data_IF_512272574959
#
_entry.id   IF_512272574959
#
_cell.length_a   1.000
_cell.length_b   1.000
_cell.length_c   1.000
_cell.angle_alpha   90.00
_cell.angle_beta   90.00
_cell.angle_gamma   90.00
#
_symmetry.space_group_name_H-M   'P 1'
#
loop_
_entity.id
_entity.type
_entity.pdbx_description
1 polymer ?
#
# COMPACT_ATOMS: atom_id res chain seq x y z
N UNK A 1 -1.52 33.35 22.01
CA UNK A 1 -1.73 33.30 20.76
C UNK A 1 -3.11 33.33 20.61
N UNK A 2 -3.53 33.57 19.20
CA UNK A 2 -4.86 34.47 18.64
C UNK A 2 -5.46 32.58 18.00
N UNK A 3 -6.48 32.54 18.27
CA UNK A 3 -7.39 31.27 17.70
C UNK A 3 -7.19 31.55 16.46
N UNK A 4 -8.18 32.62 15.84
CA UNK A 4 -8.38 32.94 14.48
C UNK A 4 -8.40 34.05 14.37
N UNK A 5 -7.57 34.85 12.99
CA UNK A 5 -7.79 36.63 12.56
C UNK A 5 -8.67 36.54 11.68
N UNK A 6 -9.28 37.80 12.00
CA UNK A 6 -10.26 38.59 11.05
C UNK A 6 -10.50 39.41 10.35
N UNK A 7 -10.63 39.09 9.17
CA UNK A 7 -10.27 40.37 7.91
C UNK A 7 -10.91 41.56 8.01
N UNK A 8 -10.90 42.86 7.55
CA UNK A 8 -11.55 44.38 7.70
C UNK A 8 -11.19 44.98 6.24
N UNK A 9 -10.31 44.32 5.59
CA UNK A 9 -10.13 44.56 4.22
C UNK A 9 -10.07 43.74 3.13
N UNK A 10 -10.25 43.67 2.13
CA UNK A 10 -11.18 43.69 0.87
C UNK A 10 -12.09 42.44 0.94
N UNK A 11 -11.77 41.53 1.82
CA UNK A 11 -12.51 40.85 1.89
C UNK A 11 -13.35 40.17 3.18
N UNK A 12 -13.73 41.14 3.71
CA UNK A 12 -14.26 41.80 5.15
C UNK A 12 -15.33 40.28 5.53
N UNK A 13 -14.88 39.93 7.06
CA UNK A 13 -15.39 39.01 8.04
C UNK A 13 -14.67 37.80 7.48
N UNK A 14 -13.99 37.48 6.38
CA UNK A 14 -13.12 36.22 6.47
C UNK A 14 -12.04 36.36 7.58
N UNK A 15 -12.73 35.17 8.40
CA UNK A 15 -11.70 34.25 9.25
C UNK A 15 -11.12 33.85 8.68
N UNK A 16 -9.65 33.25 9.45
CA UNK A 16 -8.32 32.67 9.31
C UNK A 16 -7.82 32.04 10.46
N UNK A 17 -8.35 30.36 10.47
CA UNK A 17 -7.75 29.42 11.52
C UNK A 17 -6.39 29.90 11.59
N UNK A 18 -5.65 30.14 13.07
CA UNK A 18 -4.14 30.15 13.58
C UNK A 18 -4.15 29.08 13.97
N UNK A 19 -4.86 28.74 15.50
CA UNK A 19 -4.43 27.76 16.41
C UNK A 19 -5.91 27.05 17.10
N UNK A 20 -5.52 25.71 17.45
CA UNK A 20 -6.93 24.73 17.66
C UNK A 20 -7.21 25.71 18.88
N UNK A 21 -8.43 25.81 19.75
CA UNK A 21 -9.65 26.42 20.69
C UNK A 21 -10.95 26.90 20.03
N UNK A 22 -10.95 27.73 21.03
CA UNK A 22 -12.25 28.91 20.45
C UNK A 22 -12.37 30.27 20.76
N UNK A 23 -12.78 31.01 20.00
CA UNK A 23 -12.35 32.59 20.12
C UNK A 23 -13.78 33.06 19.86
N UNK A 24 -14.61 34.22 19.61
CA UNK A 24 -15.29 34.86 19.96
C UNK A 24 -15.12 35.72 18.28
N UNK A 25 -15.86 35.81 17.28
CA UNK A 25 -15.60 36.59 16.54
C UNK A 25 -16.63 37.66 16.27
N UNK A 26 -16.28 39.20 16.32
CA UNK A 26 -17.67 39.89 16.80
C UNK A 26 -17.44 41.10 15.75
N UNK A 27 -18.35 41.37 15.22
CA UNK A 27 -18.49 42.88 14.26
C UNK A 27 -19.59 44.02 15.55
N UNK A 28 -18.84 45.23 15.04
CA UNK A 28 -19.58 46.26 15.71
C UNK A 28 -19.64 47.52 14.62
N UNK A 29 -20.75 48.53 15.07
CA UNK A 29 -21.21 49.69 14.35
C UNK A 29 -21.77 50.65 15.34
N UNK A 30 -21.42 52.02 15.49
CA UNK A 30 -22.53 53.03 15.99
C UNK A 30 -22.56 52.24 17.49
N UNK A 31 -21.87 51.81 18.25
CA UNK A 31 -22.13 51.36 19.69
C UNK A 31 -22.69 50.07 19.74
N UNK A 32 -23.42 49.27 18.38
CA UNK A 32 -24.05 48.13 18.46
C UNK A 32 -22.74 46.75 18.05
N UNK A 33 -23.15 45.89 19.24
CA UNK A 33 -22.04 44.94 19.29
C UNK A 33 -22.65 43.46 19.26
N UNK A 34 -22.40 42.97 17.77
CA UNK A 34 -22.92 41.48 18.21
C UNK A 34 -21.49 40.15 17.66
N UNK A 35 -21.59 39.28 18.11
CA UNK A 35 -20.85 38.51 18.27
C UNK A 35 -21.32 36.88 18.10
N UNK A 36 -20.21 35.98 17.51
CA UNK A 36 -20.64 34.54 17.02
C UNK A 36 -19.28 33.75 17.82
N UNK A 37 -19.04 32.61 18.41
CA UNK A 37 -18.29 31.20 18.58
C UNK A 37 -17.63 30.72 17.31
N UNK A 38 -16.34 31.19 17.25
CA UNK A 38 -15.82 30.25 16.25
C UNK A 38 -14.97 29.15 16.67
N UNK A 39 -14.88 27.95 16.30
CA UNK A 39 -14.24 27.06 17.07
C UNK A 39 -12.95 26.26 16.19
N UNK A 40 -12.02 26.29 16.24
CA UNK A 40 -10.85 25.75 15.11
C UNK A 40 -10.60 24.37 16.28
N UNK A 41 -10.75 23.35 15.49
CA UNK A 41 -10.54 21.71 15.72
C UNK A 41 -9.55 21.37 14.67
N UNK A 42 -8.70 19.99 15.40
CA UNK A 42 -7.66 19.50 14.30
C UNK A 42 -8.64 18.86 13.23
N UNK A 43 -7.52 18.96 11.73
CA UNK A 43 -8.35 17.94 10.90
C UNK A 43 -8.86 16.25 11.31
N UNK A 44 -9.94 16.00 10.83
CA UNK A 44 -10.14 14.71 10.82
C UNK A 44 -10.27 13.56 9.71
N UNK A 45 -9.83 12.88 9.45
CA UNK A 45 -9.56 11.76 8.65
C UNK A 45 -11.10 11.81 8.31
N UNK A 46 -11.88 11.49 6.68
CA UNK A 46 -12.36 11.42 5.88
C UNK A 46 -12.41 10.69 5.32
N UNK A 47 -11.89 9.96 4.54
CA UNK A 47 -11.55 8.91 4.03
C UNK A 47 -9.76 8.35 3.75
N UNK A 48 -10.08 7.05 3.25
CA UNK A 48 -8.15 6.84 3.05
C UNK A 48 -8.43 6.02 1.95
N UNK A 49 -7.12 6.46 1.02
CA UNK A 49 -7.25 5.67 -0.57
C UNK A 49 -6.12 4.38 -0.34
N UNK A 50 -6.53 3.58 -1.20
CA UNK A 50 -5.01 2.41 -0.91
C UNK A 50 -4.88 2.45 -2.40
N UNK A 51 -3.26 2.14 -2.58
CA UNK A 51 -2.35 1.63 -3.87
C UNK A 51 -1.37 0.68 -3.76
N UNK A 52 -1.28 0.27 -4.80
CA UNK A 52 -1.77 0.14 -6.35
C UNK A 52 -3.23 -0.38 -5.67
N UNK A 53 -4.07 0.25 -6.68
CA UNK A 53 -5.31 -0.39 -7.12
C UNK A 53 -5.31 -1.43 -8.50
N UNK A 54 -5.62 -2.78 -7.92
CA UNK A 54 -6.22 -4.08 -8.37
C UNK A 54 -4.75 -4.40 -8.90
N UNK A 55 -3.64 -4.76 -8.08
CA UNK A 55 -2.36 -4.73 -8.73
C UNK A 55 -2.62 -6.76 -8.33
N UNK A 56 -1.76 -7.30 -9.61
CA UNK A 56 -0.93 -8.81 -9.77
C UNK A 56 0.24 -9.25 -9.68
N UNK A 57 0.14 -10.40 -8.79
CA UNK A 57 1.56 -11.11 -8.45
C UNK A 57 1.20 -12.55 -8.42
N UNK A 58 2.92 -12.80 -8.92
CA UNK A 58 2.99 -14.29 -8.89
C UNK A 58 2.74 -14.91 -7.31
N UNK A 59 2.15 -16.27 -7.41
CA UNK A 59 2.22 -17.00 -6.10
C UNK A 59 3.81 -16.66 -5.68
N UNK A 60 3.83 -16.72 -3.96
CA UNK A 60 5.17 -16.35 -3.53
C UNK A 60 6.15 -14.98 -3.33
N UNK A 61 5.66 -14.15 -4.59
CA UNK A 61 5.66 -12.74 -3.94
C UNK A 61 4.94 -12.04 -3.35
N UNK A 62 5.83 -11.01 -3.10
CA UNK A 62 5.00 -9.61 -2.21
C UNK A 62 4.52 -8.37 -2.71
N UNK A 63 3.33 -7.84 -2.39
CA UNK A 63 3.36 -6.20 -2.87
C UNK A 63 3.04 -5.67 -2.14
N UNK A 64 3.74 -4.17 -1.85
CA UNK A 64 3.48 -3.09 -0.58
C UNK A 64 2.42 -2.56 -1.25
N UNK A 65 0.99 -2.47 0.00
CA UNK A 65 0.07 -1.27 0.03
C UNK A 65 0.36 0.01 0.69
N UNK A 66 0.39 1.01 0.21
CA UNK A 66 0.20 1.92 0.78
C UNK A 66 -1.13 2.59 0.87
N UNK A 67 -1.63 3.52 2.50
CA UNK A 67 -2.65 3.39 2.57
C UNK A 67 -2.53 5.83 3.09
N UNK A 68 -2.96 6.70 1.96
CA UNK A 68 -3.42 7.50 2.12
C UNK A 68 -4.27 8.22 2.49
N UNK A 69 -4.68 8.57 3.76
CA UNK A 69 -5.72 9.26 4.25
C UNK A 69 -5.75 10.89 4.18
N UNK A 70 -6.96 11.15 3.78
CA UNK A 70 -7.61 12.37 2.99
C UNK A 70 -8.51 13.36 4.70
N UNK A 71 -8.38 14.39 4.78
CA UNK A 71 -8.38 15.21 5.99
C UNK A 71 -9.37 16.63 5.54
N UNK A 72 -10.26 16.59 6.27
CA UNK A 72 -11.60 17.51 6.52
C UNK A 72 -10.91 18.93 6.30
N UNK A 73 -9.63 19.55 6.45
CA UNK A 73 -8.77 20.27 5.51
C UNK A 73 -8.32 20.43 4.66
N UNK A 74 -8.91 19.02 3.67
CA UNK A 74 -8.38 19.14 2.58
C UNK A 74 -6.95 18.79 2.31
N UNK A 75 -5.86 18.91 3.35
CA UNK A 75 -4.64 18.05 3.42
C UNK A 75 -4.77 16.34 3.40
N UNK A 76 -3.84 16.16 2.93
CA UNK A 76 -3.52 14.24 2.53
C UNK A 76 -2.04 13.64 3.59
N UNK A 77 -2.22 12.95 3.98
CA UNK A 77 -1.36 11.89 4.76
C UNK A 77 -1.28 10.45 4.71
N UNK A 78 0.15 10.28 4.34
CA UNK A 78 0.24 8.73 4.51
C UNK A 78 0.35 7.95 5.86
N UNK A 79 -0.55 6.67 5.86
CA UNK A 79 -1.44 6.69 7.46
C UNK A 79 -0.89 5.45 6.94
N UNK A 80 -0.16 4.60 6.24
CA UNK A 80 0.28 3.14 6.27
C UNK A 80 0.08 2.31 7.43
N UNK A 81 1.38 3.12 8.59
CA UNK A 81 1.80 2.65 9.74
C UNK A 81 0.63 2.28 11.04
N UNK A 82 -0.62 3.23 10.49
CA UNK A 82 -1.31 3.74 11.66
C UNK A 82 -2.72 3.17 11.14
N UNK A 83 -2.93 2.63 10.06
CA UNK A 83 -4.08 1.79 9.87
C UNK A 83 -4.16 0.17 9.88
N UNK A 84 -4.97 -0.25 10.44
CA UNK A 84 -5.21 -2.08 10.29
C UNK A 84 -5.14 -2.67 9.08
N UNK A 85 -4.27 -3.62 8.68
CA UNK A 85 -4.86 -4.49 7.30
C UNK A 85 -5.42 -5.34 7.69
N UNK A 86 -6.32 -5.71 6.71
CA UNK A 86 -6.56 -7.27 6.27
C UNK A 86 -6.59 -7.84 5.13
N UNK A 87 -6.80 -8.81 4.97
CA UNK A 87 -7.16 -9.70 3.85
C UNK A 87 -8.27 -10.43 3.62
N UNK A 88 -9.28 -10.61 3.15
CA UNK A 88 -10.66 -11.14 2.90
C UNK A 88 -10.81 -13.15 3.09
N UNK A 89 -9.20 -12.97 2.13
CA UNK A 89 -8.90 -14.32 2.30
C UNK A 89 -7.28 -15.00 2.24
N UNK A 90 -6.69 -15.34 3.62
CA UNK A 90 -5.65 -15.30 4.14
C UNK A 90 -5.02 -16.44 3.16
N UNK A 91 -6.01 -17.76 2.47
CA UNK A 91 -5.17 -18.61 1.77
C UNK A 91 -5.03 -17.83 0.30
N UNK A 92 -5.50 -17.12 -0.14
CA UNK A 92 -4.95 -16.71 -1.37
C UNK A 92 -4.07 -14.99 -0.93
N UNK A 93 -3.69 -14.46 -0.15
CA UNK A 93 -2.68 -13.83 -0.11
C UNK A 93 -2.85 -13.49 1.86
N UNK A 94 -1.59 -13.29 2.41
CA UNK A 94 -1.60 -12.24 3.74
C UNK A 94 -1.29 -11.54 3.65
N UNK A 95 -1.22 -10.50 4.58
CA UNK A 95 -1.23 -8.99 4.58
C UNK A 95 -0.37 -8.87 6.24
N UNK A 96 0.46 -8.24 6.21
CA UNK A 96 1.02 -7.92 7.62
C UNK A 96 0.58 -6.82 8.50
N UNK A 97 0.67 -6.60 9.26
CA UNK A 97 0.66 -5.69 10.32
C UNK A 97 2.05 -5.02 11.30
N UNK A 98 2.99 -6.08 11.35
CA UNK A 98 4.06 -6.00 11.23
C UNK A 98 5.20 -4.89 11.64
N UNK A 99 5.86 -4.26 12.44
CA UNK A 99 6.15 -2.61 12.52
C UNK A 99 7.37 -2.78 11.03
N UNK A 100 7.57 -1.77 10.23
CA UNK A 100 8.65 -1.80 9.58
C UNK A 100 7.87 -2.46 7.78
N UNK A 101 7.02 -3.01 8.35
CA UNK A 101 6.54 -3.91 7.24
C UNK A 101 4.68 -3.89 7.09
N UNK A 102 4.17 -3.09 7.27
CA UNK A 102 2.45 -2.81 7.33
C UNK A 102 2.41 -2.20 6.18
N UNK A 103 1.09 -3.60 5.49
CA UNK A 103 0.36 -3.18 4.05
C UNK A 103 1.23 -4.16 3.21
N UNK A 104 2.31 -5.08 3.39
CA UNK A 104 2.86 -5.83 2.65
C UNK A 104 2.45 -7.14 2.90
N UNK A 105 1.23 -7.37 1.51
CA UNK A 105 0.35 -8.57 1.34
C UNK A 105 1.80 -9.63 0.33
N UNK A 106 1.40 -10.93 0.86
CA UNK A 106 2.69 -11.98 0.01
C UNK A 106 1.11 -13.08 -0.29
N UNK A 107 1.80 -13.57 -1.76
CA UNK A 107 0.47 -14.07 -2.39
C UNK A 107 0.53 -15.47 -2.12
N UNK A 108 -0.08 -16.39 -2.07
CA UNK A 108 -0.08 -17.85 -1.00
C UNK A 108 -0.76 -18.65 -2.14
N UNK A 109 -1.44 -18.47 -3.10
CA UNK A 109 -2.32 -19.74 -3.86
C UNK A 109 -2.74 -18.66 -4.91
N UNK A 110 -3.46 -18.83 -5.99
CA UNK A 110 -4.23 -18.35 -7.32
C UNK A 110 -5.23 -18.07 -6.48
N UNK A 111 -5.61 -16.74 -7.07
CA UNK A 111 -7.20 -16.28 -6.92
C UNK A 111 -7.10 -14.69 -6.35
N UNK A 112 -8.22 -13.70 -6.07
CA UNK A 112 -8.47 -13.06 -6.28
C UNK A 112 -8.97 -12.76 -4.63
N UNK A 113 -8.51 -11.70 -4.13
CA UNK A 113 -9.15 -11.26 -2.51
C UNK A 113 -8.36 -9.86 -2.20
N UNK A 114 -9.50 -9.67 -1.45
CA UNK A 114 -9.76 -8.16 -0.81
C UNK A 114 -8.50 -7.93 0.23
N UNK A 115 -7.94 -6.84 0.02
CA UNK A 115 -6.74 -6.24 0.54
C UNK A 115 -7.06 -4.71 1.43
N UNK A 116 -7.91 -5.09 2.86
CA UNK A 116 -8.46 -3.35 3.35
C UNK A 116 -7.91 -2.99 4.34
N UNK A 117 -7.72 -1.63 4.17
CA UNK A 117 -7.44 -0.41 5.31
C UNK A 117 -7.88 -0.06 6.22
N UNK A 118 -7.96 0.00 7.72
CA UNK A 118 -9.04 0.91 8.59
C UNK A 118 -8.22 1.60 9.26
N UNK A 119 -8.98 2.49 9.55
CA UNK A 119 -8.43 3.42 10.64
C UNK A 119 -9.98 4.18 11.71
N UNK A 120 -10.20 2.86 12.24
CA UNK A 120 -11.57 3.36 13.32
C UNK A 120 -12.88 3.27 12.20
N UNK A 121 -13.42 3.84 12.18
CA UNK A 121 -14.63 3.58 11.50
C UNK A 121 -14.71 3.62 9.86
N UNK A 122 -13.32 4.84 9.38
CA UNK A 122 -13.00 4.72 8.52
C UNK A 122 -12.10 3.64 7.52
N UNK A 123 -12.77 3.06 6.22
CA UNK A 123 -11.67 2.19 5.67
C UNK A 123 -12.13 2.27 4.53
N UNK A 124 -11.42 1.70 3.72
CA UNK A 124 -11.19 1.34 1.64
C UNK A 124 -10.34 0.43 1.71
N UNK A 125 -10.39 -0.53 0.52
CA UNK A 125 -10.02 -1.45 -0.05
C UNK A 125 -9.09 -1.48 -1.50
N UNK A 126 -8.71 -2.45 -1.68
CA UNK A 126 -8.36 -2.53 -3.19
C UNK A 126 -7.97 -4.20 -3.56
N UNK A 127 -8.77 -4.61 -4.87
CA UNK A 127 -8.72 -6.11 -4.20
C UNK A 127 -7.08 -6.59 -5.29
N UNK A 128 -6.30 -7.44 -4.66
CA UNK A 128 -5.18 -8.46 -5.26
C UNK A 128 -5.24 -9.89 -5.82
N UNK A 129 -4.71 -9.72 -7.02
CA UNK A 129 -4.63 -10.94 -7.44
C UNK A 129 -3.85 -11.94 -7.77
N UNK A 130 -3.56 -13.48 -7.25
CA UNK A 130 -2.11 -14.20 -7.40
C UNK A 130 -2.39 -14.85 -8.26
N UNK A 131 -1.44 -14.94 -9.40
CA UNK A 131 -1.28 -15.72 -10.32
C UNK A 131 -0.27 -17.00 -9.71
N UNK A 132 -0.22 -18.22 -10.44
CA UNK A 132 0.28 -19.25 -10.82
C UNK A 132 1.64 -18.84 -9.98
N UNK A 133 2.63 -19.33 -9.59
CA UNK A 133 4.15 -19.44 -9.38
C UNK A 133 4.63 -19.30 -11.03
N UNK A 134 5.86 -18.67 -11.25
CA UNK A 134 6.25 -17.76 -12.37
C UNK A 134 7.96 -18.56 -11.90
N UNK A 135 8.54 -18.89 -13.42
CA UNK A 135 9.96 -19.73 -13.13
C UNK A 135 10.59 -18.13 -13.31
N UNK A 136 12.00 -18.20 -12.19
CA UNK A 136 12.91 -17.23 -11.61
C UNK A 136 14.30 -17.58 -12.04
N UNK A 137 14.20 -18.68 -11.93
CA UNK A 137 15.87 -19.10 -12.48
C UNK A 137 16.05 -20.75 -12.78
N UNK A 138 16.95 -21.00 -13.46
CA UNK A 138 17.42 -22.10 -13.80
C UNK A 138 18.94 -22.85 -13.23
N UNK A 139 18.82 -23.93 -13.01
CA UNK A 139 20.57 -24.34 -12.67
C UNK A 139 20.57 -25.74 -13.42
N UNK A 140 21.83 -25.88 -14.22
CA UNK A 140 22.18 -27.08 -14.84
C UNK A 140 23.47 -27.65 -14.21
N UNK A 141 23.03 -28.93 -14.30
CA UNK A 141 23.77 -30.23 -13.74
C UNK A 141 24.19 -31.07 -14.39
N UNK A 142 25.59 -31.66 -14.42
CA UNK A 142 26.65 -30.65 -13.39
C UNK A 142 27.25 -29.62 -13.95
N UNK A 143 27.41 -28.45 -13.29
CA UNK A 143 28.15 -27.54 -13.89
C UNK A 143 29.28 -27.20 -14.04
N UNK A 144 30.43 -28.31 -14.48
CA UNK A 144 31.21 -28.54 -14.91
C UNK A 144 31.75 -30.56 -14.90
N UNK A 145 32.23 -30.41 -16.44
CA UNK A 145 32.10 -31.95 -16.78
C UNK A 145 33.44 -32.31 -17.65
N UNK A 146 34.46 -33.16 -17.61
CA UNK A 146 35.37 -33.54 -18.33
C UNK A 146 34.87 -34.92 -18.86
N UNK A 147 34.80 -35.60 -20.42
CA UNK A 147 34.83 -36.51 -20.65
C UNK A 147 35.17 -36.99 -22.12
N UNK A 148 35.62 -38.04 -22.32
CA UNK A 148 36.64 -38.38 -23.48
C UNK A 148 35.57 -38.31 -24.61
N UNK A 149 36.72 -38.34 -25.45
CA UNK A 149 36.06 -37.91 -27.09
C UNK A 149 35.33 -39.25 -27.39
N UNK A 150 33.82 -39.15 -28.29
CA UNK A 150 33.08 -40.32 -28.36
C UNK A 150 32.39 -41.02 -27.31
N UNK A 151 31.91 -40.35 -26.16
CA UNK A 151 31.50 -40.64 -24.73
C UNK A 151 30.12 -39.58 -24.94
N UNK A 152 28.58 -40.01 -24.16
CA UNK A 152 28.37 -39.17 -24.32
C UNK A 152 28.11 -38.67 -22.73
N UNK A 153 27.20 -37.36 -22.46
CA UNK A 153 26.89 -36.76 -21.04
C UNK A 153 25.44 -36.34 -21.10
N UNK A 154 24.79 -36.90 -19.85
CA UNK A 154 23.57 -35.76 -19.70
C UNK A 154 24.04 -34.84 -18.87
N UNK A 155 23.36 -33.85 -19.21
CA UNK A 155 23.27 -32.43 -18.46
C UNK A 155 21.87 -32.68 -17.85
N UNK A 156 21.03 -31.84 -16.55
CA UNK A 156 19.98 -31.97 -16.05
C UNK A 156 19.78 -30.16 -15.99
N UNK A 157 18.50 -29.65 -15.76
CA UNK A 157 18.24 -28.32 -15.28
C UNK A 157 16.84 -28.56 -14.58
N UNK A 158 17.45 -28.37 -13.44
CA UNK A 158 16.29 -27.53 -12.27
C UNK A 158 15.86 -26.19 -12.35
N UNK A 159 14.69 -25.97 -12.91
CA UNK A 159 14.25 -24.74 -12.43
C UNK A 159 13.80 -24.30 -10.72
N UNK A 160 13.74 -23.04 -10.77
CA UNK A 160 13.27 -22.47 -9.06
C UNK A 160 12.05 -21.60 -9.94
N UNK A 161 10.68 -21.50 -8.97
CA UNK A 161 10.16 -20.29 -9.10
C UNK A 161 9.44 -19.33 -8.18
N UNK A 162 9.04 -18.63 -8.12
CA UNK A 162 8.94 -17.33 -7.48
C UNK A 162 8.19 -18.18 -6.06
N UNK A 163 7.35 -19.18 -5.90
CA UNK A 163 6.94 -19.43 -4.40
C UNK A 163 8.44 -20.51 -3.79
N UNK A 164 9.29 -20.72 -4.33
CA UNK A 164 10.45 -21.54 -4.25
C UNK A 164 10.31 -22.94 -4.42
N UNK A 165 8.99 -23.07 -5.14
CA UNK A 165 8.85 -24.75 -5.72
C UNK A 165 9.75 -25.02 -6.68
N UNK A 166 10.51 -26.26 -7.12
CA UNK A 166 11.14 -26.68 -7.94
C UNK A 166 10.86 -27.52 -9.06
N UNK A 167 11.40 -27.75 -10.34
CA UNK A 167 10.62 -28.34 -11.16
C UNK A 167 11.97 -28.80 -12.20
N UNK A 168 12.33 -30.40 -12.69
CA UNK A 168 13.16 -30.68 -13.54
C UNK A 168 12.15 -30.33 -14.84
N UNK A 169 13.48 -29.82 -15.22
CA UNK A 169 12.64 -28.61 -16.84
C UNK A 169 13.78 -29.54 -18.12
N UNK A 170 14.26 -30.44 -17.72
CA UNK A 170 15.21 -31.02 -18.99
C UNK A 170 14.92 -31.35 -19.95
N UNK A 171 13.78 -31.58 -19.95
CA UNK A 171 13.03 -32.26 -21.16
C UNK A 171 12.12 -30.98 -21.83
N UNK A 172 12.21 -30.03 -21.48
CA UNK A 172 11.38 -28.98 -21.54
C UNK A 172 12.46 -27.52 -22.06
N UNK A 173 13.24 -27.70 -22.22
CA UNK A 173 14.35 -25.97 -21.97
C UNK A 173 14.87 -26.35 -23.65
N UNK A 174 15.63 -25.46 -23.83
CA UNK A 174 15.83 -26.06 -25.16
C UNK A 174 17.64 -25.83 -25.07
N UNK A 175 18.41 -26.51 -25.55
CA UNK A 175 19.78 -26.79 -25.40
C UNK A 175 20.57 -26.36 -26.54
N UNK A 176 21.79 -25.85 -26.30
CA UNK A 176 22.65 -25.35 -27.09
C UNK A 176 24.37 -25.57 -26.69
N UNK A 177 24.81 -25.33 -27.65
CA UNK A 177 26.64 -25.26 -27.17
C UNK A 177 27.10 -24.40 -28.39
N UNK A 178 28.22 -23.83 -27.63
CA UNK A 178 28.83 -22.31 -28.06
C UNK A 178 29.96 -23.19 -28.75
#
# INVERSE_FOLDING_TARGET
PAVATVSNSGTNGLSHPVSLGSTFISAQTNGILSATQLTVSSAELVSIDVTPTNPSIAKGLTQQFIATGNYTDGSTQVITNSVLWSSSNAGIATVTNAAGARGRATGVSPGTVTITATSGAISNHTDLTVTIAVLQSLSVSPQSSSFSQGHTKQYSVIGTYSDNSTADLTTTVTWTSS
#
